data_IF_074928410296
#
_entry.id   IF_074928410296
#
_cell.length_a   1.000
_cell.length_b   1.000
_cell.length_c   1.000
_cell.angle_alpha   90.00
_cell.angle_beta   90.00
_cell.angle_gamma   90.00
#
_symmetry.space_group_name_H-M   'P 1'
#
loop_
_entity.id
_entity.type
_entity.pdbx_description
1 polymer ?
#
# COMPACT_ATOMS: atom_id res chain seq x y z
N UNK A 1 -22.95 -2.07 4.24
CA UNK A 1 -22.35 -3.22 3.37
C UNK A 1 -21.18 -3.45 4.59
N UNK A 2 -20.54 -4.70 5.00
CA UNK A 2 -19.19 -5.05 5.35
C UNK A 2 -17.91 -4.68 4.70
N UNK A 3 -17.07 -4.30 5.33
CA UNK A 3 -15.10 -4.09 4.31
C UNK A 3 -15.32 -4.64 3.80
N UNK A 4 -15.97 -6.80 3.96
CA UNK A 4 -15.16 -7.60 3.06
C UNK A 4 -16.51 -7.62 1.92
N UNK A 5 -17.68 -7.07 1.72
CA UNK A 5 -19.01 -6.34 0.83
C UNK A 5 -18.11 -5.85 0.21
N UNK A 6 -17.42 -4.40 0.35
CA UNK A 6 -17.27 -3.68 -0.03
C UNK A 6 -16.12 -4.02 -0.84
N UNK A 7 -15.02 -4.54 -0.87
CA UNK A 7 -13.94 -5.17 -0.98
C UNK A 7 -14.22 -5.73 -2.42
N UNK A 8 -15.08 -7.54 -1.82
CA UNK A 8 -15.78 -8.20 -3.06
C UNK A 8 -15.96 -7.04 -4.44
N UNK A 9 -17.19 -6.03 -4.26
CA UNK A 9 -17.59 -4.94 -5.22
C UNK A 9 -16.75 -4.53 -6.24
N UNK A 10 -15.17 -3.74 -4.96
CA UNK A 10 -14.24 -3.65 -6.14
C UNK A 10 -13.39 -4.80 -7.12
N UNK A 11 -13.13 -5.90 -6.04
CA UNK A 11 -12.99 -7.08 -7.26
C UNK A 11 -13.65 -7.49 -8.76
N UNK A 12 -15.24 -7.33 -8.40
CA UNK A 12 -16.04 -7.59 -9.15
C UNK A 12 -15.80 -6.79 -10.33
N UNK A 13 -15.81 -5.07 -9.83
CA UNK A 13 -15.61 -4.43 -11.21
C UNK A 13 -14.61 -4.37 -11.84
N UNK A 14 -12.99 -4.95 -11.15
CA UNK A 14 -11.80 -5.07 -11.59
C UNK A 14 -12.05 -6.10 -12.70
N UNK A 15 -12.78 -7.47 -12.45
CA UNK A 15 -13.12 -8.37 -12.92
C UNK A 15 -13.64 -7.93 -14.66
N UNK A 16 -14.63 -7.21 -14.25
CA UNK A 16 -15.46 -6.90 -15.39
C UNK A 16 -14.63 -5.87 -16.39
N UNK A 17 -13.70 -5.04 -15.76
CA UNK A 17 -12.97 -4.43 -16.40
C UNK A 17 -11.35 -4.52 -16.92
N UNK A 18 -10.89 -5.90 -16.70
CA UNK A 18 -10.14 -6.71 -16.99
C UNK A 18 -10.26 -7.96 -17.11
N UNK A 19 -11.09 -8.65 -18.28
CA UNK A 19 -11.75 -10.25 -18.35
C UNK A 19 -10.33 -10.43 -19.21
N UNK A 20 -9.07 -10.03 -19.84
CA UNK A 20 -8.43 -10.57 -20.44
C UNK A 20 -7.01 -11.25 -19.94
N UNK A 21 -6.97 -10.71 -17.91
CA UNK A 21 -5.84 -10.63 -17.40
C UNK A 21 -6.11 -11.79 -16.00
N UNK A 22 -4.90 -12.62 -15.85
CA UNK A 22 -4.90 -13.38 -14.89
C UNK A 22 -4.60 -12.03 -13.42
N UNK A 23 -6.18 -12.10 -12.57
CA UNK A 23 -5.71 -10.69 -11.90
C UNK A 23 -5.42 -11.33 -10.66
N UNK A 24 -4.22 -10.76 -9.70
CA UNK A 24 -3.99 -10.89 -8.03
C UNK A 24 -4.68 -9.74 -7.76
N UNK A 25 -5.95 -9.84 -6.56
CA UNK A 25 -6.17 -9.58 -5.72
C UNK A 25 -5.41 -9.00 -4.71
N UNK A 26 -5.92 -7.76 -3.62
CA UNK A 26 -5.23 -7.76 -2.25
C UNK A 26 -6.27 -9.15 -1.60
N UNK A 27 -4.87 -8.93 -0.52
CA UNK A 27 -5.20 -9.84 0.73
C UNK A 27 -4.74 -9.62 2.21
N UNK A 28 -5.84 -9.88 3.11
CA UNK A 28 -5.35 -9.52 4.76
C UNK A 28 -6.64 -9.36 5.36
N UNK A 29 -6.62 -8.89 6.43
CA UNK A 29 -7.69 -8.71 7.49
C UNK A 29 -8.85 -7.11 6.57
N UNK A 30 -9.60 -7.25 6.40
CA UNK A 30 -10.71 -6.81 5.60
C UNK A 30 -10.84 -5.59 6.69
N UNK A 31 -10.47 -5.18 7.91
CA UNK A 31 -10.67 -3.76 8.64
C UNK A 31 -9.12 -3.84 9.21
N UNK A 32 -8.27 -4.19 8.32
CA UNK A 32 -6.98 -3.88 8.70
C UNK A 32 -6.45 -2.38 8.69
N UNK A 33 -5.95 -2.24 10.14
CA UNK A 33 -5.31 -0.30 10.23
C UNK A 33 -4.38 -0.42 9.55
N UNK A 34 -3.76 -1.54 8.71
CA UNK A 34 -2.49 -1.17 7.75
C UNK A 34 -2.46 -1.63 6.52
N UNK A 35 -2.42 -0.81 5.28
CA UNK A 35 -2.14 -1.47 4.40
C UNK A 35 -0.88 -1.05 3.40
N UNK A 36 -0.82 -2.14 3.26
CA UNK A 36 0.55 -2.18 2.46
C UNK A 36 0.80 -2.11 0.98
N UNK A 37 1.17 -1.39 0.14
CA UNK A 37 0.44 -1.59 -1.81
C UNK A 37 1.98 -1.54 -2.04
N UNK A 38 2.21 -2.53 -2.85
CA UNK A 38 3.32 -3.01 -3.67
C UNK A 38 3.03 -2.74 -5.00
N UNK A 39 4.18 -2.93 -5.67
CA UNK A 39 4.14 -2.46 -7.36
C UNK A 39 3.19 -3.09 -8.34
N UNK A 40 3.54 -4.37 -8.58
CA UNK A 40 2.79 -5.47 -9.31
C UNK A 40 3.28 -7.02 -9.13
N UNK A 41 1.98 -7.53 -9.20
CA UNK A 41 2.55 -9.33 -9.13
C UNK A 41 4.15 -9.32 -10.05
N UNK A 42 4.56 -9.88 -9.24
CA UNK A 42 5.75 -11.06 -9.72
C UNK A 42 4.78 -12.41 -10.73
N UNK A 43 6.40 -13.74 -11.08
CA UNK A 43 5.30 -14.73 -11.86
C UNK A 43 4.77 -15.86 -10.04
N UNK A 44 5.74 -15.61 -9.05
CA UNK A 44 5.51 -16.95 -7.94
C UNK A 44 3.94 -16.17 -7.35
N UNK A 45 3.55 -14.46 -7.21
CA UNK A 45 2.47 -13.58 -7.32
C UNK A 45 1.61 -14.10 -7.85
N UNK A 46 1.77 -14.07 -9.34
CA UNK A 46 0.66 -14.86 -10.55
C UNK A 46 0.80 -16.14 -10.13
N UNK A 47 1.32 -17.23 -9.78
CA UNK A 47 1.36 -18.35 -9.63
C UNK A 47 0.40 -18.45 -8.26
N UNK A 48 0.65 -18.22 -7.33
CA UNK A 48 -0.10 -18.27 -5.46
C UNK A 48 -1.07 -17.98 -5.26
N UNK A 49 -1.74 -16.66 -6.64
CA UNK A 49 -2.61 -15.90 -6.12
C UNK A 49 -2.98 -14.86 -5.23
N UNK A 50 -1.80 -13.96 -4.77
CA UNK A 50 -1.43 -13.30 -3.40
C UNK A 50 -0.49 -12.02 -3.79
N UNK A 51 -0.41 -11.30 -3.51
CA UNK A 51 -0.17 -9.86 -3.64
C UNK A 51 1.37 -9.56 -3.19
N UNK A 52 1.93 -10.27 -2.90
CA UNK A 52 3.63 -10.50 -2.15
C UNK A 52 3.91 -11.78 -2.08
N UNK A 53 4.99 -12.66 -2.79
CA UNK A 53 5.25 -13.53 -2.51
C UNK A 53 7.20 -13.74 -2.17
N UNK A 54 7.70 -15.13 -1.69
CA UNK A 54 8.86 -15.38 -2.15
C UNK A 54 9.45 -15.06 -0.64
N UNK A 55 10.41 -14.10 -1.21
CA UNK A 55 11.80 -13.07 -0.41
C UNK A 55 11.12 -12.56 -0.11
N UNK A 56 10.39 -11.53 -0.51
CA UNK A 56 9.67 -10.31 -0.35
C UNK A 56 8.32 -9.86 0.99
N UNK A 57 8.13 -11.56 0.70
CA UNK A 57 7.03 -11.66 1.74
C UNK A 57 7.79 -12.00 3.06
N UNK A 58 8.85 -13.22 3.21
CA UNK A 58 9.85 -13.31 3.92
C UNK A 58 10.21 -11.60 4.72
N UNK A 59 10.68 -11.44 4.03
CA UNK A 59 11.61 -9.97 4.87
C UNK A 59 10.28 -8.78 5.29
N UNK A 60 9.24 -9.11 4.48
CA UNK A 60 7.88 -8.18 4.98
C UNK A 60 7.45 -8.77 6.68
N UNK A 61 7.22 -10.11 6.45
CA UNK A 61 6.79 -10.98 7.75
C UNK A 61 8.04 -10.85 8.80
N UNK A 62 9.08 -10.77 8.22
CA UNK A 62 10.41 -10.54 9.81
C UNK A 62 10.26 -8.21 10.51
N UNK A 63 10.35 -8.11 9.36
CA UNK A 63 10.09 -6.68 9.93
C UNK A 63 8.54 -6.17 10.78
N UNK A 64 7.64 -6.69 10.13
CA UNK A 64 6.12 -6.80 11.03
C UNK A 64 6.40 -7.40 12.62
N UNK A 65 6.98 -8.84 12.83
CA UNK A 65 7.43 -9.60 13.94
C UNK A 65 8.84 -8.73 14.66
N UNK A 66 9.37 -7.86 13.92
CA UNK A 66 10.20 -7.39 14.67
C UNK A 66 9.61 -5.76 15.04
N UNK A 67 8.46 -5.47 14.87
CA UNK A 67 7.93 -4.27 14.99
C UNK A 67 6.51 -4.24 16.33
N UNK A 68 6.30 -5.75 16.44
CA UNK A 68 5.56 -6.27 17.28
C UNK A 68 3.51 -6.43 16.27
N UNK A 69 3.97 -5.88 14.89
CA UNK A 69 2.85 -5.45 14.13
C UNK A 69 1.99 -6.97 14.07
N UNK A 70 0.85 -7.38 14.13
CA UNK A 70 0.41 -8.59 13.92
C UNK A 70 -0.09 -8.77 11.94
N UNK A 71 0.74 -9.59 11.71
CA UNK A 71 0.89 -9.98 10.26
C UNK A 71 -0.62 -10.17 9.35
N UNK A 72 -1.16 -11.07 10.35
CA UNK A 72 -2.69 -11.77 10.55
C UNK A 72 -4.06 -9.93 10.75
N UNK A 73 -3.44 -9.08 10.76
CA UNK A 73 -4.16 -7.36 10.88
C UNK A 73 -4.00 -6.42 10.23
N UNK A 74 -2.78 -7.14 9.01
CA UNK A 74 -2.71 -6.30 7.84
C UNK A 74 -3.80 -6.93 6.58
N UNK A 75 -3.18 -5.70 5.79
CA UNK A 75 -3.82 -5.88 3.95
C UNK A 75 -3.04 -5.30 3.39
N UNK A 76 -2.36 -6.43 2.30
CA UNK A 76 -1.57 -5.65 1.58
C UNK A 76 -2.37 -5.71 0.07
N UNK A 77 -1.61 -5.42 -1.10
CA UNK A 77 -2.06 -5.14 -2.07
C UNK A 77 -1.66 -4.87 -3.31
N UNK A 78 -1.55 -4.57 -4.30
CA UNK A 78 -1.14 -3.65 -5.25
C UNK A 78 -1.30 -2.42 -5.95
N UNK A 79 -0.24 -1.76 -6.96
CA UNK A 79 -1.43 -0.73 -8.06
C UNK A 79 -1.81 -1.45 -8.95
N UNK A 80 -0.91 -2.24 -9.95
CA UNK A 80 -1.28 -3.18 -10.81
C UNK A 80 -1.75 -4.57 -10.46
N UNK A 81 -3.00 -5.12 -10.64
CA UNK A 81 -3.30 -6.10 -10.85
C UNK A 81 -3.10 -7.50 -11.12
N UNK A 82 -1.91 -7.61 -11.81
CA UNK A 82 -1.52 -8.65 -12.53
C UNK A 82 -0.02 -8.44 -13.33
N UNK A 83 0.45 -9.85 -13.31
CA UNK A 83 1.80 -9.91 -13.84
C UNK A 83 2.49 -9.36 -15.11
N UNK A 84 2.94 -8.62 -15.68
CA UNK A 84 3.63 -7.71 -16.57
C UNK A 84 4.62 -8.55 -17.64
N UNK A 85 4.31 -9.66 -17.58
CA UNK A 85 5.20 -10.85 -18.40
C UNK A 85 5.94 -9.88 -19.42
N UNK A 86 7.18 -9.88 -19.07
CA UNK A 86 8.30 -9.49 -19.70
C UNK A 86 8.30 -7.77 -20.55
N UNK A 87 7.22 -7.53 -20.10
CA UNK A 87 6.99 -5.90 -20.60
C UNK A 87 6.75 -4.64 -19.27
N UNK A 88 7.27 -4.14 -19.78
CA UNK A 88 6.96 -2.42 -18.58
C UNK A 88 5.40 -2.12 -19.01
N UNK A 89 4.73 -2.20 -17.95
CA UNK A 89 3.63 -1.22 -17.84
C UNK A 89 3.55 -0.03 -18.18
N UNK A 90 2.53 0.39 -19.00
CA UNK A 90 2.85 2.08 -19.54
C UNK A 90 2.15 2.59 -18.32
N UNK A 91 2.40 4.23 -18.44
CA UNK A 91 1.96 4.69 -17.40
C UNK A 91 0.48 5.42 -16.96
N UNK A 92 -0.11 4.82 -18.78
CA UNK A 92 -1.68 5.30 -19.18
C UNK A 92 -2.59 3.13 -18.01
N UNK A 93 -1.53 1.98 -18.45
CA UNK A 93 -1.82 1.14 -18.07
C UNK A 93 -2.36 1.14 -16.36
N UNK A 94 -1.19 1.76 -15.65
CA UNK A 94 -0.92 1.49 -14.22
C UNK A 94 -2.05 2.50 -13.70
N UNK A 95 -2.40 3.90 -14.22
CA UNK A 95 -3.12 5.12 -14.06
C UNK A 95 -4.58 4.02 -14.04
N UNK A 96 -4.92 3.24 -15.35
CA UNK A 96 -5.84 2.23 -15.09
C UNK A 96 -6.21 1.93 -13.94
N UNK A 97 -5.93 1.13 -13.21
CA UNK A 97 -5.73 0.60 -12.24
C UNK A 97 -6.31 1.42 -10.91
N UNK A 98 -5.09 2.42 -10.54
CA UNK A 98 -5.40 3.72 -9.75
C UNK A 98 -6.83 4.19 -8.66
N UNK A 99 -7.95 4.15 -9.75
CA UNK A 99 -8.89 4.67 -9.39
C UNK A 99 -9.47 3.33 -8.29
N UNK A 100 -9.62 1.95 -8.78
CA UNK A 100 -9.89 0.69 -8.07
C UNK A 100 -8.86 0.63 -6.80
N UNK A 101 -7.55 0.51 -6.75
CA UNK A 101 -6.54 1.17 -5.74
C UNK A 101 -7.39 1.73 -4.30
N UNK A 102 -7.64 2.94 -4.81
CA UNK A 102 -8.72 3.81 -4.42
C UNK A 102 -9.53 3.31 -3.76
N UNK A 103 -10.70 2.83 -4.44
CA UNK A 103 -11.82 1.94 -4.14
C UNK A 103 -11.64 0.99 -2.85
N UNK A 104 -10.19 -0.13 -3.25
CA UNK A 104 -10.21 -1.07 -2.07
C UNK A 104 -9.11 0.02 -0.68
N UNK A 105 -8.87 0.92 -1.17
CA UNK A 105 -8.03 1.33 0.55
C UNK A 105 -9.30 2.21 1.02
N UNK A 106 -10.19 2.98 0.55
CA UNK A 106 -11.57 3.68 0.85
C UNK A 106 -12.28 1.96 1.64
N UNK A 107 -12.96 1.20 0.90
CA UNK A 107 -13.15 0.15 1.32
C UNK A 107 -12.68 -0.40 3.01
N UNK A 108 -11.78 -0.65 3.36
CA UNK A 108 -10.50 -1.02 4.21
C UNK A 108 -10.51 0.13 5.28
N UNK A 109 -10.76 1.62 5.15
CA UNK A 109 -10.50 2.47 5.99
C UNK A 109 -9.37 2.12 6.73
N UNK A 110 -8.13 1.99 6.62
CA UNK A 110 -7.19 1.86 7.75
C UNK A 110 -6.71 3.57 7.73
N UNK A 111 -5.65 3.23 8.65
CA UNK A 111 -5.02 3.89 9.78
C UNK A 111 -3.91 4.88 9.38
N UNK A 112 -2.81 3.69 7.82
CA UNK A 112 -1.80 4.20 8.04
C UNK A 112 -1.78 3.29 6.58
N UNK A 113 -1.19 3.82 5.11
CA UNK A 113 -0.87 3.18 3.88
C UNK A 113 0.34 3.26 4.02
N UNK A 114 1.02 1.78 3.59
CA UNK A 114 2.64 2.20 3.33
C UNK A 114 2.51 1.58 1.58
N UNK A 115 3.01 2.42 1.38
CA UNK A 115 3.69 2.33 -0.25
C UNK A 115 5.18 1.71 -0.71
N UNK A 116 5.19 0.35 -1.04
CA UNK A 116 6.48 -0.35 -1.58
C UNK A 116 7.09 0.13 -2.71
N UNK A 117 8.28 0.88 -2.42
CA UNK A 117 8.68 1.19 -3.80
C UNK A 117 7.81 2.56 -4.58
N UNK A 118 8.59 3.11 -6.00
CA UNK A 118 8.49 4.21 -6.49
C UNK A 118 7.30 4.36 -7.47
N UNK A 119 6.97 2.90 -7.60
CA UNK A 119 5.44 2.39 -8.48
C UNK A 119 4.35 2.83 -7.58
N UNK A 120 4.66 2.31 -6.28
CA UNK A 120 3.34 2.01 -5.14
C UNK A 120 3.05 3.14 -4.91
N UNK A 121 4.27 4.42 -4.61
CA UNK A 121 4.12 5.84 -4.01
C UNK A 121 3.61 6.51 -5.13
N UNK A 122 3.72 6.58 -6.73
CA UNK A 122 3.46 7.42 -7.81
C UNK A 122 1.95 6.97 -7.97
N UNK A 123 1.53 5.69 -7.51
CA UNK A 123 -0.04 4.63 -7.66
C UNK A 123 -0.83 5.60 -6.99
N UNK A 124 -0.60 5.71 -5.40
CA UNK A 124 -1.60 6.32 -4.51
C UNK A 124 -1.28 7.69 -4.85
N UNK A 125 -0.66 8.32 -5.45
CA UNK A 125 -0.89 9.91 -6.09
C UNK A 125 0.27 10.81 -5.41
N UNK A 126 1.38 10.16 -4.72
CA UNK A 126 2.51 10.94 -4.46
C UNK A 126 3.69 10.98 -5.12
N UNK A 127 4.22 12.37 -6.09
CA UNK A 127 5.63 12.18 -6.90
C UNK A 127 6.25 12.73 -6.71
N UNK A 128 6.87 11.99 -5.93
CA UNK A 128 8.46 12.80 -4.86
C UNK A 128 9.42 11.33 -5.67
N UNK A 129 10.57 11.67 -5.43
CA UNK A 129 11.76 10.82 -5.45
C UNK A 129 11.93 9.93 -3.79
N UNK A 130 11.54 8.31 -3.89
CA UNK A 130 11.54 8.07 -2.82
C UNK A 130 13.11 8.35 -1.50
N UNK A 131 14.13 8.11 -2.33
CA UNK A 131 15.20 8.16 -1.91
C UNK A 131 15.24 9.38 -0.71
N UNK A 132 14.55 10.25 -1.35
CA UNK A 132 14.25 11.44 -0.40
C UNK A 132 13.21 11.21 0.44
N UNK A 133 12.70 10.86 0.18
CA UNK A 133 10.92 10.78 1.29
C UNK A 133 10.88 9.42 2.33
N UNK A 134 11.49 8.68 1.95
CA UNK A 134 10.98 7.33 2.36
C UNK A 134 11.25 7.58 4.45
N UNK A 135 10.62 6.73 4.66
CA UNK A 135 9.85 7.01 6.16
C UNK A 135 9.71 8.13 6.96
N UNK A 136 9.24 9.07 5.89
CA UNK A 136 8.34 10.56 6.56
C UNK A 136 7.30 10.34 6.46
N UNK A 137 6.17 10.79 7.26
CA UNK A 137 4.49 10.50 7.00
C UNK A 137 3.84 11.59 6.26
N UNK A 138 3.23 11.33 5.85
CA UNK A 138 2.07 12.69 4.97
C UNK A 138 0.54 12.21 5.27
N UNK A 139 -0.04 13.14 5.88
CA UNK A 139 -1.21 13.24 6.01
C UNK A 139 -1.72 13.08 4.74
N UNK A 140 -3.07 12.32 4.06
CA UNK A 140 -3.75 11.74 2.46
C UNK A 140 -5.27 12.03 3.37
N UNK A 141 -5.63 12.81 4.37
CA UNK A 141 -6.98 12.89 4.81
C UNK A 141 -6.63 12.06 5.80
N UNK A 142 -7.61 10.66 4.80
CA UNK A 142 -8.20 9.82 5.93
C UNK A 142 -7.71 8.68 6.52
N UNK A 143 -6.23 8.66 6.10
CA UNK A 143 -5.04 7.66 6.50
C UNK A 143 -3.72 8.63 6.69
N UNK A 144 -2.96 8.26 7.05
CA UNK A 144 -1.58 8.62 6.90
C UNK A 144 -0.75 7.59 5.88
N UNK A 145 -0.22 8.23 5.09
CA UNK A 145 0.80 7.86 4.11
C UNK A 145 2.22 7.40 4.69
N UNK A 146 2.77 6.25 4.61
CA UNK A 146 4.17 6.33 4.88
C UNK A 146 4.94 5.39 3.33
N UNK A 147 5.79 5.94 2.77
CA UNK A 147 7.10 5.51 1.85
C UNK A 147 8.04 4.86 2.07
N UNK A 148 7.74 3.59 2.03
CA UNK A 148 9.42 3.06 1.76
C UNK A 148 9.84 2.43 0.99
N UNK A 149 11.09 1.49 0.90
CA UNK A 149 11.85 0.74 0.05
C UNK A 149 10.54 -0.46 -0.49
N UNK A 150 10.59 -1.33 -1.33
CA UNK A 150 10.61 -2.54 -1.67
C UNK A 150 11.32 -4.03 -0.71
N UNK A 151 10.99 -4.37 -0.13
CA UNK A 151 11.51 -5.48 0.40
C UNK A 151 12.49 -6.29 0.08
N UNK A 152 11.98 -5.98 -1.77
CA UNK A 152 13.44 -7.34 -2.58
C UNK A 152 14.34 -6.48 -2.68
N UNK A 153 14.39 -5.09 -2.53
CA UNK A 153 15.63 -4.21 -2.53
C UNK A 153 16.71 -4.85 -1.36
N UNK A 154 16.62 -5.53 -0.28
CA UNK A 154 17.31 -5.41 0.63
C UNK A 154 17.57 -6.94 0.93
N UNK A 155 17.40 -8.05 -0.32
CA UNK A 155 18.23 -9.22 -0.32
C UNK A 155 19.55 -8.73 -0.15
N UNK A 156 20.17 -8.14 -1.18
CA UNK A 156 22.13 -7.63 -1.30
C UNK A 156 21.94 -6.24 -1.20
N UNK A 157 21.46 -5.60 -0.48
CA UNK A 157 21.73 -4.36 0.37
C UNK A 157 21.61 -3.69 1.88
N UNK A 158 22.54 -4.02 2.74
CA UNK A 158 22.79 -3.48 4.12
C UNK A 158 22.19 -2.62 4.51
N UNK A 159 21.97 -1.34 3.51
CA UNK A 159 21.99 -0.28 3.98
C UNK A 159 20.31 -0.02 3.63
N UNK A 160 19.95 -0.72 2.08
CA UNK A 160 18.39 -0.56 2.53
C UNK A 160 17.99 -1.29 3.09
N UNK A 161 17.94 -2.15 3.61
CA UNK A 161 17.90 -3.34 5.37
C UNK A 161 17.38 -2.35 6.22
N UNK A 162 18.89 -1.74 6.64
CA UNK A 162 18.76 -0.71 7.85
C UNK A 162 17.79 0.87 7.31
N UNK A 163 17.41 0.98 6.54
CA UNK A 163 16.64 1.89 6.10
C UNK A 163 15.15 1.41 6.34
N UNK A 164 14.71 0.10 5.61
CA UNK A 164 13.91 -0.39 6.04
C UNK A 164 13.12 -1.03 7.08
N UNK A 165 14.25 -1.57 8.45
CA UNK A 165 14.20 -1.61 9.81
C UNK A 165 13.66 0.39 10.29
N UNK A 166 14.37 1.27 9.97
CA UNK A 166 13.91 2.00 10.94
C UNK A 166 13.03 2.52 10.21
N UNK A 167 12.27 2.62 9.12
CA UNK A 167 10.96 3.30 8.62
C UNK A 167 9.65 2.10 9.35
N UNK A 168 9.76 1.10 9.46
CA UNK A 168 8.98 0.15 10.24
C UNK A 168 8.92 0.52 11.66
N UNK A 169 10.10 0.64 12.57
CA UNK A 169 10.07 1.96 13.26
C UNK A 169 9.12 3.26 13.67
N UNK A 170 9.45 3.44 12.57
CA UNK A 170 8.31 5.01 12.39
C UNK A 170 6.60 4.31 12.64
N UNK A 171 6.69 3.11 11.29
CA UNK A 171 5.09 2.58 11.03
C UNK A 171 4.55 2.29 12.42
N UNK A 172 5.10 1.46 13.31
CA UNK A 172 5.05 1.43 15.09
C UNK A 172 4.87 2.40 15.33
N UNK A 173 5.45 3.83 15.57
CA UNK A 173 5.00 4.76 16.07
C UNK A 173 3.30 5.86 15.66
N UNK A 174 3.66 6.02 14.61
CA UNK A 174 2.70 5.95 13.85
C UNK A 174 1.20 5.31 14.15
N UNK A 175 0.80 4.48 14.56
CA UNK A 175 -0.29 3.46 14.95
C UNK A 175 0.15 4.08 15.94
N UNK A 176 0.52 4.00 17.16
CA UNK A 176 0.48 4.50 18.37
C UNK A 176 -0.54 5.77 18.47
N UNK A 177 0.11 6.94 17.77
CA UNK A 177 -0.95 8.14 17.54
C UNK A 177 -2.46 8.16 17.30
N UNK A 178 -2.94 9.32 17.89
CA UNK A 178 -4.16 9.57 17.43
C UNK A 178 -4.12 9.57 15.92
N UNK A 179 -5.43 9.22 14.90
CA UNK A 179 -4.77 10.09 13.79
C UNK A 179 -5.08 11.76 14.09
N UNK A 180 -4.68 12.85 13.46
CA UNK A 180 -4.61 14.03 13.46
C UNK A 180 -5.49 14.16 12.10
N UNK A 181 -6.82 14.59 12.73
CA UNK A 181 -7.87 14.97 11.51
C UNK A 181 -7.49 16.75 11.48
N UNK A 182 -7.46 17.17 10.23
CA UNK A 182 -7.29 18.53 10.03
C UNK A 182 -8.83 19.21 10.27
N UNK A 183 -8.65 19.82 11.36
CA UNK A 183 -10.40 20.66 11.96
C UNK A 183 -10.00 21.43 11.16
N UNK A 184 -10.85 21.61 10.72
CA UNK A 184 -11.64 22.65 9.73
C UNK A 184 -11.20 24.10 10.05
N UNK A 185 -10.21 24.56 8.97
CA UNK A 185 -10.35 26.00 9.04
C UNK A 185 -11.11 26.50 9.86
N UNK A 186 -11.33 27.12 11.12
CA UNK A 186 -12.38 28.21 11.44
C UNK A 186 -11.50 29.06 10.83
N UNK A 187 -12.46 30.12 10.37
CA UNK A 187 -12.66 31.39 9.78
C UNK A 187 -14.11 31.79 9.85
N UNK A 188 -14.13 31.70 11.57
CA UNK A 188 -15.46 32.94 12.15
C UNK A 188 -15.14 34.15 12.08
N UNK A 189 -15.14 35.16 11.53
CA UNK A 189 -16.06 36.20 11.57
C UNK A 189 -14.99 36.97 12.29
N UNK A 190 -14.79 38.31 12.33
CA UNK A 190 -15.21 39.59 12.98
C UNK A 190 -15.16 40.89 11.66
N UNK A 191 -16.06 41.21 11.58
CA UNK A 191 -16.97 43.13 10.98
C UNK A 191 -16.00 44.07 11.80
N UNK A 192 -15.38 45.13 10.95
CA UNK A 192 -15.70 45.88 10.75
C UNK A 192 -15.42 46.24 9.13
#
# INVERSE_FOLDING_TARGET
MTEKQKLQQVNDSLKKKFLNKKLVFGRGFAEAKIVFVCEAPGPEEEKEGKPISGHSEKILNQLLRATGIDKNKVYVTNVLKYYPKDKIPTSKEIKSYVPFLKEEIKAIEPRVVVTLGNMALNGIGLRQPLDNIHGRSFNFGSYDLLPTFHPQHAVNDEQIKAHLQNDFIKLRELIKKPLVLDSEKETSTTTI
#
